data_IF_685626340683
#
_entry.id   IF_685626340683
#
_cell.length_a   1.000
_cell.length_b   1.000
_cell.length_c   1.000
_cell.angle_alpha   90.00
_cell.angle_beta   90.00
_cell.angle_gamma   90.00
#
_symmetry.space_group_name_H-M   'P 1'
#
loop_
_entity.id
_entity.type
_entity.pdbx_description
1 polymer ?
#
# COMPACT_ATOMS: atom_id res chain seq x y z
N UNK A 1 -29.68 60.09 7.31
CA UNK A 1 -29.36 58.83 6.93
C UNK A 1 -28.15 58.72 6.68
N UNK A 2 -27.51 60.07 6.00
CA UNK A 2 -26.00 60.21 6.36
C UNK A 2 -25.38 60.36 7.79
N UNK A 3 -25.90 60.68 8.88
CA UNK A 3 -25.03 60.46 10.34
C UNK A 3 -25.48 58.86 10.39
N UNK A 4 -26.16 57.79 10.03
CA UNK A 4 -25.72 56.48 10.40
C UNK A 4 -25.26 55.60 9.77
N UNK A 5 -25.00 56.26 8.35
CA UNK A 5 -23.40 56.08 7.79
C UNK A 5 -22.44 56.05 8.23
N UNK A 6 -21.98 57.70 8.54
CA UNK A 6 -20.84 58.13 9.06
C UNK A 6 -20.36 57.37 10.21
N UNK A 7 -21.39 56.49 11.16
CA UNK A 7 -21.31 55.96 12.22
C UNK A 7 -21.23 54.35 11.62
N UNK A 8 -21.27 53.95 10.82
CA UNK A 8 -20.84 52.94 10.36
C UNK A 8 -19.31 52.90 9.28
N UNK A 9 -18.90 53.56 9.16
CA UNK A 9 -17.81 53.99 8.41
C UNK A 9 -16.97 54.11 9.10
N UNK A 10 -17.05 54.85 10.59
CA UNK A 10 -16.30 55.28 11.46
C UNK A 10 -15.73 53.56 12.68
N UNK A 11 -17.04 53.18 12.75
CA UNK A 11 -16.56 51.67 12.90
C UNK A 11 -15.72 50.51 12.18
N UNK A 12 -15.92 50.62 10.96
CA UNK A 12 -14.91 49.88 9.63
C UNK A 12 -13.62 50.44 9.97
N UNK A 13 -13.47 51.97 9.67
CA UNK A 13 -12.07 52.75 9.83
C UNK A 13 -11.36 51.52 11.35
N UNK A 14 -12.27 51.95 12.65
CA UNK A 14 -11.90 51.31 13.56
C UNK A 14 -11.33 50.08 13.77
N UNK A 15 -12.18 49.38 13.00
CA UNK A 15 -12.29 47.67 13.13
C UNK A 15 -10.78 47.41 11.78
N UNK A 16 -10.63 48.55 10.97
CA UNK A 16 -9.56 47.65 10.28
C UNK A 16 -8.11 48.21 11.03
N UNK A 17 -8.31 49.60 11.87
CA UNK A 17 -7.20 49.78 12.16
C UNK A 17 -7.07 48.93 13.62
N UNK A 18 -7.62 48.23 14.32
CA UNK A 18 -7.71 47.40 15.19
C UNK A 18 -7.13 45.92 14.68
N UNK A 19 -7.68 45.79 13.22
CA UNK A 19 -6.96 44.20 12.65
C UNK A 19 -5.56 45.02 12.45
N UNK A 20 -5.06 45.94 12.00
CA UNK A 20 -3.89 46.19 11.31
C UNK A 20 -2.63 46.07 12.84
N UNK A 21 -2.86 46.69 14.17
CA UNK A 21 -2.69 46.07 14.98
C UNK A 21 -2.78 44.89 15.72
N UNK A 22 -3.43 44.21 15.56
CA UNK A 22 -3.33 42.95 15.87
C UNK A 22 -2.10 41.73 14.78
N UNK A 23 -1.91 42.21 13.75
CA UNK A 23 -1.11 41.95 12.93
C UNK A 23 -0.13 42.64 13.36
N UNK A 24 0.67 43.75 13.20
CA UNK A 24 1.60 43.90 13.88
C UNK A 24 2.30 43.40 15.20
N UNK A 25 1.33 43.56 16.31
CA UNK A 25 1.59 43.06 17.57
C UNK A 25 2.52 41.43 17.10
N UNK A 26 1.53 40.20 16.19
CA UNK A 26 1.54 39.17 15.99
C UNK A 26 3.25 38.92 14.95
N UNK A 27 3.06 40.00 14.49
CA UNK A 27 4.69 40.06 13.81
C UNK A 27 5.57 39.92 14.36
N UNK A 28 5.53 41.51 15.42
CA UNK A 28 6.88 40.97 16.17
C UNK A 28 6.83 39.96 16.96
N UNK A 29 5.66 39.92 17.98
CA UNK A 29 5.71 38.38 18.80
C UNK A 29 6.73 37.35 18.33
N UNK A 30 5.97 36.48 16.87
CA UNK A 30 6.72 35.70 15.94
C UNK A 30 8.33 35.98 15.76
N UNK A 31 8.63 37.30 15.64
CA UNK A 31 9.79 37.80 15.00
C UNK A 31 10.77 37.54 16.45
N UNK A 32 10.18 38.11 17.35
CA UNK A 32 11.09 38.41 18.38
C UNK A 32 11.13 36.34 19.69
N UNK A 33 9.75 36.12 19.51
CA UNK A 33 9.75 34.34 19.77
C UNK A 33 10.62 33.44 18.78
N UNK A 34 11.51 34.01 17.68
CA UNK A 34 12.23 33.10 17.09
C UNK A 34 13.11 32.02 17.77
N UNK A 35 12.45 30.49 18.04
CA UNK A 35 13.38 29.52 18.75
C UNK A 35 13.83 29.52 17.77
N UNK A 36 15.69 29.81 18.07
CA UNK A 36 16.88 29.28 17.99
C UNK A 36 16.62 27.96 16.73
N UNK A 37 16.82 28.41 15.32
CA UNK A 37 15.68 27.31 14.50
C UNK A 37 16.44 25.89 14.81
N UNK A 38 16.89 25.47 15.57
CA UNK A 38 18.03 23.76 15.83
C UNK A 38 16.65 22.82 16.00
N UNK A 39 15.52 22.87 16.13
CA UNK A 39 14.54 22.20 16.63
C UNK A 39 13.09 22.07 15.68
N UNK A 40 12.32 23.11 15.35
CA UNK A 40 10.94 22.98 14.93
C UNK A 40 11.06 23.20 13.03
N UNK A 41 10.82 22.50 12.25
CA UNK A 41 10.68 22.23 11.04
C UNK A 41 9.56 22.92 10.82
N UNK A 42 9.53 23.67 9.37
CA UNK A 42 8.35 24.80 8.78
C UNK A 42 7.53 23.70 8.78
N UNK A 43 6.39 23.91 8.94
CA UNK A 43 5.17 23.38 8.69
C UNK A 43 4.62 22.65 7.35
N UNK A 44 4.59 24.16 6.64
CA UNK A 44 4.52 24.03 4.92
C UNK A 44 5.65 23.06 4.29
N UNK A 45 6.58 22.54 4.91
CA UNK A 45 8.27 21.87 4.40
C UNK A 45 7.50 20.75 4.22
N UNK A 46 7.13 20.54 5.88
CA UNK A 46 6.88 19.23 5.99
C UNK A 46 5.63 18.50 5.32
N UNK A 47 4.30 19.19 5.05
CA UNK A 47 3.23 18.68 4.39
C UNK A 47 3.84 18.93 2.95
N UNK A 48 4.95 19.41 2.31
CA UNK A 48 5.56 18.96 1.03
C UNK A 48 6.62 17.70 0.78
N UNK A 49 7.33 17.31 2.27
CA UNK A 49 8.00 16.36 2.39
C UNK A 49 6.86 14.77 2.31
N UNK A 50 5.80 15.32 3.16
CA UNK A 50 4.42 14.48 3.38
C UNK A 50 4.00 13.89 2.07
N UNK A 51 3.31 14.49 1.41
CA UNK A 51 3.20 14.70 0.15
C UNK A 51 4.04 14.00 -1.48
N UNK A 52 5.47 14.15 -0.99
CA UNK A 52 6.20 13.38 -1.45
C UNK A 52 6.37 11.32 -0.95
N UNK A 53 6.12 11.17 0.48
CA UNK A 53 6.22 10.26 0.71
C UNK A 53 4.90 9.52 0.73
N UNK A 54 4.09 9.91 0.58
CA UNK A 54 2.47 9.64 -0.04
C UNK A 54 2.68 8.76 -0.90
N UNK A 55 3.01 9.78 -2.27
CA UNK A 55 3.50 9.76 -3.71
C UNK A 55 4.17 8.14 -3.70
N UNK A 56 5.89 8.33 -3.18
CA UNK A 56 6.37 7.17 -3.02
C UNK A 56 5.71 5.64 -2.95
N UNK A 57 5.12 5.83 -1.85
CA UNK A 57 4.22 4.76 -1.34
C UNK A 57 3.00 3.77 -2.27
N UNK A 58 2.19 5.25 -3.04
CA UNK A 58 1.46 4.62 -3.67
C UNK A 58 1.63 3.92 -4.79
N UNK A 59 2.76 4.97 -5.47
CA UNK A 59 3.52 4.35 -6.77
C UNK A 59 4.34 2.73 -6.07
N UNK A 60 4.75 2.32 -5.21
CA UNK A 60 5.56 1.16 -4.91
C UNK A 60 4.63 0.16 -4.88
N UNK A 61 3.21 0.55 -4.19
CA UNK A 61 1.98 -0.46 -3.90
C UNK A 61 1.42 -0.56 -5.15
N UNK A 62 1.08 0.02 -6.28
CA UNK A 62 0.88 0.03 -7.46
C UNK A 62 1.83 -1.15 -7.79
N UNK A 63 2.96 -1.19 -8.24
CA UNK A 63 4.11 -1.70 -8.73
C UNK A 63 4.06 -3.08 -8.18
N UNK A 64 4.22 -3.08 -6.81
CA UNK A 64 4.19 -4.32 -5.81
C UNK A 64 2.56 -5.57 -6.26
N UNK A 65 1.83 -4.79 -6.36
CA UNK A 65 0.38 -5.06 -6.43
C UNK A 65 0.12 -6.49 -7.92
N UNK A 66 1.03 -6.58 -8.91
CA UNK A 66 1.13 -7.56 -9.50
C UNK A 66 2.23 -8.38 -9.60
N UNK A 67 3.12 -8.01 -9.03
CA UNK A 67 4.44 -8.97 -8.79
C UNK A 67 3.65 -10.22 -7.88
N UNK A 68 3.50 -9.72 -6.84
CA UNK A 68 2.84 -10.69 -5.83
C UNK A 68 1.71 -11.41 -6.75
N UNK A 69 1.07 -11.31 -7.19
CA UNK A 69 -0.23 -11.84 -8.01
C UNK A 69 0.56 -12.91 -9.27
N UNK A 70 1.53 -12.46 -9.45
CA UNK A 70 2.14 -13.00 -10.99
C UNK A 70 3.75 -14.02 -9.98
N UNK A 71 4.15 -13.40 -9.28
CA UNK A 71 4.70 -14.75 -8.15
C UNK A 71 4.29 -16.23 -7.65
N UNK A 72 2.73 -15.75 -7.46
CA UNK A 72 1.59 -16.79 -6.89
C UNK A 72 1.56 -17.57 -8.03
N UNK A 73 1.40 -17.14 -9.09
CA UNK A 73 0.76 -17.76 -9.97
C UNK A 73 2.06 -18.92 -10.99
N UNK A 74 3.49 -17.93 -11.00
CA UNK A 74 4.50 -18.72 -10.87
C UNK A 74 4.53 -20.24 -10.36
N UNK A 75 4.33 -19.69 -8.61
CA UNK A 75 4.90 -20.82 -8.03
C UNK A 75 3.47 -22.33 -8.54
N UNK A 76 2.58 -21.65 -8.39
CA UNK A 76 1.49 -22.57 -8.64
C UNK A 76 1.88 -23.40 -10.11
N UNK A 77 1.96 -22.50 -11.39
CA UNK A 77 2.75 -23.27 -12.32
C UNK A 77 4.06 -24.31 -12.73
N UNK A 78 4.79 -24.00 -11.68
CA UNK A 78 5.75 -24.70 -11.25
C UNK A 78 5.36 -26.31 -10.23
N UNK A 79 4.63 -25.79 -9.13
CA UNK A 79 4.19 -26.73 -8.51
C UNK A 79 3.05 -27.98 -9.64
N UNK A 80 2.34 -27.19 -10.72
CA UNK A 80 1.77 -28.16 -11.82
C UNK A 80 2.53 -29.13 -12.14
N UNK A 81 3.60 -28.59 -12.83
CA UNK A 81 4.80 -28.69 -14.12
C UNK A 81 5.15 -29.87 -12.99
N UNK A 82 5.50 -29.82 -12.06
CA UNK A 82 6.68 -31.06 -11.42
C UNK A 82 5.65 -32.28 -11.11
N UNK A 83 4.57 -32.01 -10.69
CA UNK A 83 4.12 -32.80 -10.12
C UNK A 83 3.01 -33.54 -11.35
N UNK A 84 2.87 -33.31 -12.33
CA UNK A 84 1.80 -33.68 -13.70
C UNK A 84 2.62 -34.91 -14.21
N UNK A 85 4.47 -34.60 -14.75
CA UNK A 85 4.85 -35.94 -15.23
C UNK A 85 5.20 -36.68 -13.96
N UNK A 86 5.84 -36.75 -13.03
CA UNK A 86 5.78 -37.20 -11.59
C UNK A 86 4.59 -38.43 -11.11
N UNK A 87 3.48 -37.88 -11.32
CA UNK A 87 2.56 -39.03 -11.22
C UNK A 87 2.55 -39.64 -12.55
N UNK A 88 2.65 -38.57 -13.63
CA UNK A 88 2.24 -40.01 -14.88
C UNK A 88 3.43 -41.10 -15.05
N UNK A 89 4.58 -40.77 -14.63
CA UNK A 89 5.38 -41.85 -14.35
C UNK A 89 5.44 -42.84 -12.99
N UNK A 90 5.17 -42.25 -12.13
CA UNK A 90 4.88 -43.23 -11.11
C UNK A 90 3.27 -44.34 -11.44
N UNK A 91 2.51 -43.97 -12.09
CA UNK A 91 1.30 -44.58 -12.69
C UNK A 91 1.47 -46.06 -13.32
N UNK A 92 2.43 -45.80 -14.49
CA UNK A 92 2.58 -47.04 -15.39
C UNK A 92 3.79 -47.62 -14.56
N UNK A 93 4.57 -47.97 -13.49
CA UNK A 93 5.69 -48.37 -12.70
C UNK A 93 4.41 -48.83 -11.72
N UNK A 94 3.57 -49.27 -11.03
CA UNK A 94 2.40 -49.70 -10.52
C UNK A 94 1.84 -50.63 -11.17
N UNK A 95 1.49 -50.55 -12.37
CA UNK A 95 0.78 -51.44 -13.56
C UNK A 95 1.21 -52.42 -14.30
N UNK A 96 2.75 -52.13 -14.32
CA UNK A 96 3.71 -53.23 -14.79
C UNK A 96 4.81 -53.40 -13.77
N UNK A 97 4.98 -54.74 -13.64
CA UNK A 97 6.47 -55.09 -12.60
C UNK A 97 8.07 -54.53 -12.98
N UNK A 98 7.88 -53.79 -13.77
CA UNK A 98 8.98 -53.22 -14.14
C UNK A 98 9.66 -52.48 -12.49
N UNK A 99 10.29 -53.02 -11.73
CA UNK A 99 11.02 -52.50 -10.59
C UNK A 99 12.05 -51.38 -11.08
N UNK A 100 12.10 -50.35 -11.41
CA UNK A 100 12.71 -49.55 -11.71
C UNK A 100 13.11 -48.80 -9.94
N UNK A 101 14.72 -48.55 -9.65
CA UNK A 101 14.85 -48.34 -8.57
C UNK A 101 13.57 -46.84 -7.74
N UNK A 102 13.21 -46.95 -6.38
CA UNK A 102 12.73 -45.88 -5.83
C UNK A 102 13.38 -44.60 -6.13
N UNK A 103 12.38 -43.64 -6.48
CA UNK A 103 12.41 -42.15 -6.76
C UNK A 103 13.38 -42.01 -5.78
N UNK A 104 14.97 -41.38 -5.63
CA UNK A 104 16.10 -41.08 -5.25
C UNK A 104 15.20 -40.20 -3.80
N UNK A 105 15.34 -40.64 -2.00
CA UNK A 105 14.88 -40.04 -1.25
C UNK A 105 15.31 -38.38 -1.22
N UNK A 106 15.87 -38.31 -1.82
CA UNK A 106 16.44 -35.94 -2.21
C UNK A 106 15.06 -35.85 -3.35
N UNK A 107 14.38 -36.46 -4.35
CA UNK A 107 13.70 -36.20 -4.97
C UNK A 107 12.05 -36.25 -4.42
N UNK A 108 11.69 -37.15 -3.59
CA UNK A 108 10.68 -37.37 -2.52
C UNK A 108 10.53 -35.89 -1.69
N UNK A 109 11.66 -35.86 -1.36
CA UNK A 109 11.55 -34.66 -0.02
C UNK A 109 11.72 -33.54 -0.56
N UNK A 110 12.49 -33.04 -2.21
CA UNK A 110 12.02 -32.50 -2.38
C UNK A 110 10.67 -31.66 -3.33
N UNK A 111 10.12 -32.72 -3.61
CA UNK A 111 8.55 -32.45 -3.57
C UNK A 111 7.36 -32.11 -2.55
N UNK A 112 7.86 -32.78 -1.58
CA UNK A 112 7.57 -32.70 -0.26
C UNK A 112 7.94 -30.91 0.42
N UNK A 113 8.37 -30.68 0.76
CA UNK A 113 9.25 -28.94 0.24
C UNK A 113 8.76 -28.19 -0.41
N UNK A 114 8.31 -28.66 -1.88
CA UNK A 114 7.98 -27.43 -2.88
C UNK A 114 5.82 -27.65 -2.24
N UNK A 115 5.81 -28.90 -1.79
CA UNK A 115 3.99 -28.65 -1.60
C UNK A 115 4.40 -27.82 -0.17
N UNK A 116 5.21 -27.97 1.05
CA UNK A 116 5.23 -27.41 2.31
C UNK A 116 5.03 -26.07 1.91
N UNK A 117 5.65 -25.67 1.14
CA UNK A 117 6.43 -24.08 0.90
C UNK A 117 5.24 -23.47 0.43
N UNK A 118 3.99 -24.17 -0.13
CA UNK A 118 2.93 -23.98 -0.44
C UNK A 118 1.67 -23.89 -0.58
N UNK A 119 0.96 -23.78 1.28
CA UNK A 119 0.14 -24.69 1.71
C UNK A 119 -1.08 -23.92 0.59
N UNK A 120 -1.35 -22.86 0.14
CA UNK A 120 -3.06 -22.10 -0.49
C UNK A 120 -3.33 -23.04 -1.81
N UNK A 121 -2.18 -23.82 -2.28
CA UNK A 121 -2.35 -24.23 -3.53
C UNK A 121 -3.37 -25.82 -3.39
N UNK A 122 -3.21 -26.14 -2.46
CA UNK A 122 -4.37 -27.60 -2.05
C UNK A 122 -5.34 -27.66 -2.29
N UNK A 123 -6.53 -26.89 -2.83
CA UNK A 123 -7.59 -26.23 -3.24
C UNK A 123 -8.58 -26.14 -4.73
N UNK A 124 -8.26 -26.96 -5.84
CA UNK A 124 -8.31 -26.81 -7.03
C UNK A 124 -10.26 -27.83 -6.81
N UNK A 125 -10.98 -26.65 -7.16
CA UNK A 125 -12.37 -26.87 -7.72
C UNK A 125 -13.84 -26.72 -7.41
N UNK A 126 -14.12 -25.74 -7.10
CA UNK A 126 -15.60 -25.34 -7.73
C UNK A 126 -15.61 -23.43 -8.05
N UNK A 127 -15.98 -23.76 -9.11
CA UNK A 127 -16.59 -22.20 -9.75
C UNK A 127 -17.74 -22.25 -9.20
N UNK A 128 -18.05 -20.95 -8.69
CA UNK A 128 -19.43 -20.11 -8.57
C UNK A 128 -18.74 -18.76 -8.66
N UNK A 129 -19.21 -18.06 -9.53
CA UNK A 129 -18.83 -16.60 -9.59
C UNK A 129 -19.49 -15.77 -8.95
N UNK A 130 -20.02 -14.70 -8.04
CA UNK A 130 -20.73 -13.67 -8.36
C UNK A 130 -20.01 -12.40 -7.89
N UNK A 131 -20.70 -11.45 -8.91
CA UNK A 131 -20.38 -10.39 -8.82
C UNK A 131 -20.66 -9.40 -7.91
N UNK A 132 -20.40 -8.55 -6.91
CA UNK A 132 -21.22 -7.54 -6.73
C UNK A 132 -19.78 -6.32 -6.21
N UNK A 133 -19.72 -5.35 -6.82
CA UNK A 133 -18.59 -4.24 -6.96
C UNK A 133 -19.75 -3.75 -5.57
N UNK A 134 -18.79 -3.10 -5.01
CA UNK A 134 -18.77 -2.47 -3.78
C UNK A 134 -17.97 -1.33 -3.81
N UNK A 135 -17.91 0.06 -4.57
CA UNK A 135 -17.16 0.89 -3.71
C UNK A 135 -17.73 1.57 -2.33
N UNK A 136 -16.79 1.88 -2.10
CA UNK A 136 -16.85 2.49 -0.41
C UNK A 136 -15.71 3.60 -0.83
N UNK A 137 -16.03 4.58 -0.91
CA UNK A 137 -14.92 5.89 -0.61
C UNK A 137 -14.88 6.18 0.58
N UNK A 138 -12.91 6.58 0.97
CA UNK A 138 -12.45 7.88 1.37
C UNK A 138 -11.08 8.03 2.15
#
# INVERSE_FOLDING_TARGET
>A
QEAKTDRIEEKLQKADSDLEYIQYRLEYEIKINHPDSAGKRNPVALLKELSVITSRYQTLYACFKPVAVEHKETKSCMCATVNKPMNMTQNPQKQTDLELSPLAEEEKTAAEQLKSRMPDLGRNGLSKGNSSGEEINS
#
